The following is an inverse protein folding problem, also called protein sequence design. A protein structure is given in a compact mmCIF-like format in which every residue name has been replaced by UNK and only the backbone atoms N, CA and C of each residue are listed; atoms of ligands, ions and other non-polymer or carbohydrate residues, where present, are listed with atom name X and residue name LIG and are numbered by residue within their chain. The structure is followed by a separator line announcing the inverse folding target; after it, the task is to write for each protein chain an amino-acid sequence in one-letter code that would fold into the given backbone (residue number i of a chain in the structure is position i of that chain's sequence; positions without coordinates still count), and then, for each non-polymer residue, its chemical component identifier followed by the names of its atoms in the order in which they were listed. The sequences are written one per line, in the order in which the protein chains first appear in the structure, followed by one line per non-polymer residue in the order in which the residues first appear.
data_IF_642492585895
#
_entry.id   IF_642492585895
#
_cell.length_a   1.000
_cell.length_b   1.000
_cell.length_c   1.000
_cell.angle_alpha   90.00
_cell.angle_beta   90.00
_cell.angle_gamma   90.00
#
_symmetry.space_group_name_H-M   'P 1'
#
loop_
_entity.id
_entity.type
_entity.pdbx_description
1 polymer ?
#
# COMPACT_ATOMS: atom_id res chain seq x y z
N UNK A 1 -21.46 3.83 -8.42
CA UNK A 1 -21.69 2.48 -7.61
C UNK A 1 -21.03 1.35 -7.85
N UNK A 2 -19.65 1.06 -7.10
CA UNK A 2 -18.80 -0.24 -7.94
C UNK A 2 -19.90 -1.93 -7.97
N UNK A 3 -19.29 -2.44 -8.95
CA UNK A 3 -19.97 -3.45 -9.52
C UNK A 3 -19.02 -4.72 -9.58
N UNK A 4 -19.17 -5.49 -9.45
CA UNK A 4 -17.19 -6.59 -9.76
C UNK A 4 -17.57 -7.35 -11.00
N UNK A 5 -18.81 -7.52 -11.43
CA UNK A 5 -18.86 -7.73 -12.80
C UNK A 5 -18.39 -7.03 -13.86
N UNK A 6 -18.43 -5.62 -13.62
CA UNK A 6 -18.55 -4.71 -14.91
C UNK A 6 -16.88 -4.66 -14.45
N UNK A 7 -16.59 -4.16 -13.39
CA UNK A 7 -15.57 -3.24 -12.82
C UNK A 7 -13.93 -4.03 -12.93
N UNK A 8 -14.00 -4.93 -12.72
CA UNK A 8 -13.03 -6.16 -12.39
C UNK A 8 -12.79 -6.76 -13.87
N UNK A 9 -11.55 -6.96 -13.99
CA UNK A 9 -11.54 -8.25 -15.02
C UNK A 9 -10.11 -8.83 -14.75
N UNK A 10 -10.40 -9.82 -13.39
CA UNK A 10 -9.56 -10.67 -12.67
C UNK A 10 -9.02 -11.15 -13.65
N UNK A 11 -7.17 -11.57 -13.87
CA UNK A 11 -6.68 -12.90 -14.24
C UNK A 11 -5.91 -13.24 -12.92
N UNK A 12 -5.43 -14.22 -12.65
CA UNK A 12 -3.99 -14.32 -11.49
C UNK A 12 -2.92 -13.90 -12.43
N UNK A 13 -1.52 -13.59 -11.61
CA UNK A 13 -0.71 -13.76 -12.13
C UNK A 13 0.17 -14.73 -12.57
N UNK A 14 0.79 -14.80 -13.82
CA UNK A 14 1.56 -15.87 -13.98
C UNK A 14 2.30 -16.71 -12.79
N UNK A 15 3.05 -15.66 -12.52
CA UNK A 15 4.02 -15.75 -11.00
C UNK A 15 3.42 -14.96 -9.87
N UNK A 16 4.15 -15.48 -8.72
CA UNK A 16 4.30 -14.69 -7.40
C UNK A 16 5.52 -15.18 -7.46
N UNK A 17 6.50 -13.87 -6.95
CA UNK A 17 8.15 -13.85 -6.22
C UNK A 17 8.01 -14.00 -5.09
N UNK A 18 8.69 -14.90 -4.34
CA UNK A 18 8.96 -15.00 -3.01
C UNK A 18 10.46 -14.14 -2.59
N UNK A 19 10.37 -13.94 -1.22
CA UNK A 19 11.21 -13.02 -0.61
C UNK A 19 12.64 -13.70 -1.09
N UNK A 20 12.83 -15.24 -1.31
CA UNK A 20 13.93 -16.06 -1.11
C UNK A 20 14.27 -15.59 -2.99
N UNK A 21 13.37 -15.64 -3.95
CA UNK A 21 13.51 -15.28 -5.33
C UNK A 21 14.24 -14.75 -5.22
N UNK A 22 14.01 -13.25 -4.60
CA UNK A 22 14.90 -12.02 -4.52
C UNK A 22 16.34 -12.26 -3.37
N UNK A 23 16.80 -13.15 -3.38
CA UNK A 23 17.69 -13.13 -2.15
C UNK A 23 17.56 -12.84 -0.89
N UNK A 24 16.38 -12.14 -0.61
CA UNK A 24 15.86 -11.61 1.13
C UNK A 24 15.38 -13.05 2.00
N UNK A 25 15.56 -12.72 3.04
CA UNK A 25 14.98 -13.35 3.85
C UNK A 25 12.97 -13.61 3.88
N UNK A 26 12.24 -14.09 4.26
CA UNK A 26 10.85 -14.31 4.56
C UNK A 26 10.81 -13.10 5.57
N UNK A 27 9.71 -12.37 5.13
CA UNK A 27 9.03 -11.59 6.20
C UNK A 27 8.49 -12.16 7.41
N UNK A 28 8.34 -11.88 8.67
CA UNK A 28 7.15 -12.04 9.99
C UNK A 28 5.69 -12.15 9.14
N UNK A 29 5.70 -11.01 7.85
CA UNK A 29 4.09 -11.31 7.61
C UNK A 29 3.67 -12.26 6.78
N UNK A 30 4.38 -12.69 5.70
CA UNK A 30 4.60 -13.15 4.60
C UNK A 30 5.95 -13.44 3.78
N UNK A 31 5.83 -14.92 3.15
CA UNK A 31 7.17 -15.40 2.18
C UNK A 31 7.04 -14.18 0.45
N UNK A 32 5.78 -13.80 0.60
CA UNK A 32 6.04 -13.12 -0.94
C UNK A 32 6.60 -12.08 -0.86
N UNK A 33 7.36 -11.55 -2.15
CA UNK A 33 7.99 -10.49 -2.59
C UNK A 33 7.00 -9.10 -2.82
N UNK A 34 6.92 -10.16 -4.60
CA UNK A 34 6.05 -9.18 -5.49
C UNK A 34 5.23 -10.12 -6.55
N UNK A 35 4.01 -9.96 -6.93
CA UNK A 35 3.66 -10.44 -8.03
C UNK A 35 4.53 -10.05 -9.49
N UNK A 36 3.94 -10.69 -10.54
CA UNK A 36 4.53 -10.47 -12.08
C UNK A 36 2.82 -9.42 -12.16
N UNK A 37 2.80 -8.67 -13.41
CA UNK A 37 1.68 -7.87 -13.21
C UNK A 37 0.39 -8.68 -13.87
N UNK A 38 -0.49 -8.67 -13.12
CA UNK A 38 -2.06 -9.26 -13.65
C UNK A 38 -2.92 -8.28 -14.00
N UNK A 39 -4.09 -8.68 -14.31
CA UNK A 39 -5.21 -8.04 -14.78
C UNK A 39 -6.09 -7.75 -13.64
N UNK A 40 -6.39 -6.78 -13.57
CA UNK A 40 -7.25 -6.43 -12.57
C UNK A 40 -8.84 -5.63 -12.97
N UNK A 41 -8.27 -4.56 -13.65
CA UNK A 41 -9.58 -3.68 -13.60
C UNK A 41 -10.11 -3.68 -15.35
N UNK A 42 -11.23 -3.82 -15.09
CA UNK A 42 -11.74 -3.52 -16.68
C UNK A 42 -11.58 -2.47 -17.45
N UNK A 43 -11.58 -2.01 -18.29
CA UNK A 43 -11.81 -0.33 -18.85
C UNK A 43 -12.90 0.18 -18.31
N UNK A 44 -14.04 -0.47 -18.20
CA UNK A 44 -15.22 0.41 -17.35
C UNK A 44 -14.49 0.77 -15.90
N UNK A 45 -14.06 -0.19 -15.40
CA UNK A 45 -13.23 0.16 -13.69
C UNK A 45 -12.10 1.39 -14.40
N UNK A 46 -10.68 1.35 -14.60
CA UNK A 46 -10.19 2.05 -15.62
C UNK A 46 -11.08 3.87 -15.88
N UNK A 47 -11.69 3.67 -16.19
CA UNK A 47 -13.03 5.23 -16.82
C UNK A 47 -13.83 5.62 -15.40
N UNK A 48 -14.35 4.64 -14.86
CA UNK A 48 -14.75 5.12 -13.42
C UNK A 48 -13.64 5.62 -12.40
N UNK A 49 -12.82 5.11 -12.05
CA UNK A 49 -11.65 5.54 -11.52
C UNK A 49 -10.97 6.80 -11.92
N UNK A 50 -10.85 7.05 -13.40
CA UNK A 50 -10.21 8.54 -13.72
C UNK A 50 -12.01 9.59 -13.71
N UNK A 51 -13.06 9.44 -13.45
CA UNK A 51 -13.70 10.35 -13.61
C UNK A 51 -13.71 10.28 -12.13
N UNK A 52 -13.65 9.88 -10.99
CA UNK A 52 -13.30 10.23 -9.97
C UNK A 52 -12.28 11.32 -9.32
N UNK A 53 -10.97 10.37 -10.09
CA UNK A 53 -9.98 11.18 -9.55
C UNK A 53 -9.57 12.24 -10.31
N UNK A 54 -9.75 12.63 -11.36
CA UNK A 54 -9.43 14.01 -12.25
C UNK A 54 -11.26 15.08 -12.14
N UNK A 55 -12.07 14.48 -11.73
CA UNK A 55 -12.95 15.57 -10.52
C UNK A 55 -12.62 17.03 -10.14
N UNK A 56 -12.82 18.37 -10.71
CA UNK A 56 -12.75 19.15 -10.12
C UNK A 56 -12.60 19.47 -8.06
N UNK A 57 -13.50 19.11 -7.69
CA UNK A 57 -13.08 18.58 -5.94
C UNK A 57 -12.06 17.47 -5.88
N UNK A 58 -12.04 16.38 -6.80
CA UNK A 58 -10.65 16.24 -6.32
C UNK A 58 -9.49 16.54 -6.26
N UNK A 59 -9.19 17.24 -7.89
CA UNK A 59 -7.91 18.20 -8.35
C UNK A 59 -7.76 19.42 -6.97
N UNK A 60 -8.83 19.88 -6.56
CA UNK A 60 -9.42 21.27 -6.15
C UNK A 60 -8.29 20.66 -4.23
N UNK A 61 -8.88 19.56 -3.75
CA UNK A 61 -8.59 19.09 -2.31
C UNK A 61 -7.72 18.31 -1.92
N UNK A 62 -6.83 17.48 -3.28
CA UNK A 62 -6.11 16.48 -2.48
C UNK A 62 -4.94 16.66 -4.11
N UNK A 63 -4.74 17.26 -4.56
CA UNK A 63 -3.52 17.61 -5.48
C UNK A 63 -2.30 18.21 -4.77
N UNK A 64 -0.98 17.11 -4.82
CA UNK A 64 0.11 17.89 -4.05
C UNK A 64 1.49 17.65 -5.16
N UNK A 65 2.10 18.98 -5.04
CA UNK A 65 2.90 19.13 -6.12
C UNK A 65 4.14 18.05 -5.49
N UNK A 66 4.71 16.84 -6.20
CA UNK A 66 5.77 16.46 -5.55
C UNK A 66 7.27 16.54 -6.33
N UNK A 67 7.88 15.82 -6.72
CA UNK A 67 9.58 16.52 -7.55
C UNK A 67 9.03 17.09 -8.77
N UNK A 68 9.79 17.80 -9.56
CA UNK A 68 10.01 18.62 -10.63
C UNK A 68 9.36 17.45 -11.52
N UNK A 69 8.15 17.72 -12.42
CA UNK A 69 7.42 17.20 -13.57
C UNK A 69 6.62 15.92 -12.80
N UNK A 70 6.13 16.14 -11.72
CA UNK A 70 5.63 15.19 -11.16
C UNK A 70 4.00 15.85 -10.51
N UNK A 71 2.89 14.49 -9.38
CA UNK A 71 2.14 15.58 -9.24
C UNK A 71 1.67 14.40 -8.79
N UNK A 72 0.92 14.37 -7.22
CA UNK A 72 0.34 12.85 -6.60
C UNK A 72 -0.96 13.55 -5.93
N UNK A 73 -2.26 12.71 -6.28
CA UNK A 73 -3.68 13.01 -5.14
C UNK A 73 -3.50 12.14 -4.05
N UNK A 74 -3.94 12.58 -3.31
CA UNK A 74 -4.27 11.55 -1.58
C UNK A 74 -5.37 11.60 -0.78
N UNK A 75 -5.73 11.00 -0.22
CA UNK A 75 -6.77 11.57 0.77
C UNK A 75 -8.09 11.98 0.29
N UNK A 76 -8.68 11.36 -0.83
CA UNK A 76 -9.41 12.22 -1.60
C UNK A 76 -10.91 10.85 -1.70
N UNK A 77 -10.08 9.44 -1.13
CA UNK A 77 -11.14 8.33 -1.01
C UNK A 77 -12.73 8.17 -0.18
N UNK A 78 -12.79 8.37 1.05
CA UNK A 78 -13.41 8.80 2.16
C UNK A 78 -14.67 9.37 1.80
N UNK A 79 -14.38 10.48 1.13
CA UNK A 79 -15.07 11.73 0.88
C UNK A 79 -15.42 12.20 -0.28
N UNK A 80 -14.52 12.06 -1.36
CA UNK A 80 -14.71 12.43 -2.65
C UNK A 80 -15.08 11.76 -3.40
N UNK A 81 -14.88 10.31 -3.61
CA UNK A 81 -14.66 9.33 -4.41
C UNK A 81 -15.41 7.79 -3.96
N UNK A 82 -16.60 7.76 -3.95
CA UNK A 82 -17.37 6.79 -3.80
C UNK A 82 -17.15 5.20 -4.35
N UNK A 83 -17.14 5.18 -5.72
CA UNK A 83 -16.67 4.50 -6.65
C UNK A 83 -15.34 3.90 -6.37
N UNK A 84 -14.66 4.31 -5.97
CA UNK A 84 -13.11 4.28 -5.55
C UNK A 84 -12.92 3.56 -4.07
N UNK A 85 -13.77 4.61 -3.29
CA UNK A 85 -13.77 3.78 -1.74
C UNK A 85 -14.26 2.62 -1.45
N UNK A 86 -15.57 2.01 -2.46
CA UNK A 86 -16.52 0.99 -2.62
C UNK A 86 -15.27 -0.05 -3.35
N UNK A 87 -14.97 0.40 -4.27
CA UNK A 87 -13.79 -0.65 -5.21
C UNK A 87 -12.84 -1.24 -4.19
N UNK A 88 -11.99 -0.66 -3.16
CA UNK A 88 -11.31 -1.24 -2.86
C UNK A 88 -11.15 -1.33 -1.05
N UNK A 89 -12.26 -1.42 -1.39
CA UNK A 89 -13.00 -1.82 0.10
C UNK A 89 -13.84 -3.32 -0.02
N UNK A 90 -14.28 -3.91 -1.39
CA UNK A 90 -14.80 -4.80 -2.06
C UNK A 90 -14.47 -6.47 -1.56
N UNK A 91 -15.03 -7.01 -0.91
CA UNK A 91 -14.71 -8.63 -0.97
C UNK A 91 -13.99 -9.19 -1.78
N UNK A 92 -14.17 -8.77 -2.73
CA UNK A 92 -13.78 -9.26 -4.37
C UNK A 92 -12.24 -8.66 -4.45
N UNK A 93 -11.91 -7.66 -4.17
CA UNK A 93 -10.93 -6.82 -4.15
C UNK A 93 -10.21 -7.67 -3.45
N UNK A 94 -10.32 -7.45 -2.06
CA UNK A 94 -9.86 -7.78 -0.65
C UNK A 94 -9.53 -9.32 -1.14
N UNK A 95 -10.07 -10.45 -1.52
CA UNK A 95 -9.88 -11.72 -1.22
C UNK A 95 -8.52 -11.72 -2.48
N UNK A 96 -8.81 -11.26 -3.87
CA UNK A 96 -7.34 -11.17 -4.53
C UNK A 96 -5.83 -10.67 -3.96
N UNK A 97 -6.25 -9.81 -3.63
CA UNK A 97 -5.14 -8.74 -2.98
C UNK A 97 -4.37 -9.72 -2.30
N UNK A 98 -5.29 -10.56 -1.00
CA UNK A 98 -4.69 -11.21 0.36
C UNK A 98 -4.43 -12.84 -0.51
N UNK A 99 -4.72 -13.45 -1.49
CA UNK A 99 -4.63 -14.64 -1.99
C UNK A 99 -3.22 -14.60 -2.71
N UNK A 100 -2.99 -13.24 -3.31
CA UNK A 100 -1.80 -13.39 -3.83
C UNK A 100 -0.60 -12.59 -2.84
N UNK A 101 -1.11 -11.99 -1.58
CA UNK A 101 -0.07 -11.72 -0.94
C UNK A 101 -0.04 -13.01 0.29
N UNK A 102 -0.48 -14.09 0.12
CA UNK A 102 -0.18 -14.94 1.38
C UNK A 102 -0.79 -14.58 2.20
N UNK A 103 -1.59 -13.68 2.72
CA UNK A 103 -1.81 -12.92 4.22
C UNK A 103 -3.54 -12.16 3.87
N UNK A 104 -4.50 -12.44 4.64
CA UNK A 104 -5.48 -11.62 4.82
C UNK A 104 -5.00 -9.93 5.19
N UNK A 105 -5.88 -9.30 4.51
CA UNK A 105 -4.92 -7.75 4.31
C UNK A 105 -6.42 -6.87 4.02
N UNK A 106 -6.03 -5.72 4.81
CA UNK A 106 -7.00 -4.85 4.63
C UNK A 106 -5.97 -3.56 3.81
N UNK A 107 -7.53 -2.64 3.63
CA UNK A 107 -6.37 -1.24 3.15
C UNK A 107 -6.28 -0.58 4.63
N UNK A 108 -5.24 -0.37 4.36
CA UNK A 108 -4.20 0.46 5.61
C UNK A 108 -5.07 1.53 6.37
N UNK A 109 -5.47 2.62 5.91
CA UNK A 109 -6.01 2.98 5.86
C UNK A 109 -6.78 3.92 5.31
N UNK A 110 -8.19 4.74 5.27
CA UNK A 110 -8.88 5.17 4.15
C UNK A 110 -7.95 6.78 3.58
N UNK A 111 -7.07 7.06 3.97
CA UNK A 111 -6.11 7.94 3.86
C UNK A 111 -4.99 7.78 2.50
N UNK A 112 -5.31 6.31 2.72
CA UNK A 112 -3.89 5.73 2.09
C UNK A 112 -4.72 4.74 0.84
N UNK A 113 -5.93 4.72 0.56
CA UNK A 113 -6.44 4.26 -0.47
C UNK A 113 -6.55 5.23 -1.99
N UNK A 114 -5.66 4.45 -3.40
CA UNK A 114 -5.86 5.34 -4.18
C UNK A 114 -5.29 5.91 -4.36
N UNK A 115 -3.89 6.28 -3.48
CA UNK A 115 -2.98 7.65 -3.93
C UNK A 115 -2.59 7.54 -5.79
N UNK A 116 -2.33 8.67 -6.01
CA UNK A 116 -2.15 8.27 -7.67
C UNK A 116 -1.23 9.45 -7.82
N UNK A 117 -0.28 8.62 -8.55
CA UNK A 117 0.81 9.23 -8.93
C UNK A 117 1.05 10.08 -10.52
N UNK A 118 1.13 10.90 -11.07
CA UNK A 118 1.04 11.78 -12.35
C UNK A 118 2.45 12.28 -12.29
N UNK A 119 2.77 11.72 -13.39
CA UNK A 119 3.98 11.94 -14.42
C UNK A 119 3.24 13.49 -15.34
N UNK A 120 3.90 14.99 -15.13
CA UNK A 120 3.47 15.77 -15.83
C UNK A 120 4.49 16.11 -16.80
N UNK A 121 3.33 16.40 -18.20
CA UNK A 121 3.65 17.20 -19.41
C UNK A 121 4.46 18.07 -19.23
N UNK A 122 4.48 18.89 -20.51
CA UNK A 122 4.90 20.18 -20.89
C UNK A 122 3.82 21.41 -20.18
N UNK A 123 2.99 20.24 -19.82
CA UNK A 123 1.58 21.62 -19.35
C UNK A 123 1.48 21.56 -17.84
N UNK A 124 2.38 21.13 -17.25
CA UNK A 124 2.64 20.89 -15.71
C UNK A 124 1.23 20.87 -14.96
N UNK A 125 1.05 21.51 -14.01
CA UNK A 125 0.47 20.99 -13.20
C UNK A 125 -0.92 21.68 -13.80
N UNK A 126 -1.05 22.25 -14.81
CA UNK A 126 -2.84 22.92 -14.99
C UNK A 126 -2.72 21.60 -16.35
N UNK A 127 -2.05 20.97 -17.39
CA UNK A 127 -2.57 19.88 -17.68
C UNK A 127 -2.84 18.91 -16.65
N UNK A 128 -2.80 18.84 -15.16
CA UNK A 128 -3.67 17.27 -14.66
C UNK A 128 -5.33 17.92 -14.72
N UNK A 129 -5.57 19.40 -14.63
CA UNK A 129 -6.90 19.62 -14.94
C UNK A 129 -7.88 19.06 -15.86
N UNK A 130 -6.72 19.43 -17.23
CA UNK A 130 -7.11 18.61 -18.19
C UNK A 130 -7.17 17.03 -18.83
N UNK A 131 -6.82 16.32 -17.56
CA UNK A 131 -6.44 14.83 -18.14
C UNK A 131 -7.82 14.13 -18.39
N UNK A 132 -7.67 13.82 -19.59
CA UNK A 132 -9.15 13.26 -19.79
C UNK A 132 -9.55 11.32 -19.31
N UNK A 133 -10.71 11.75 -19.07
CA UNK A 133 -11.50 10.17 -18.72
C UNK A 133 -11.03 8.97 -19.53
N UNK A 134 -10.67 9.31 -20.81
CA UNK A 134 -10.50 8.39 -21.67
C UNK A 134 -8.68 8.39 -21.81
N UNK A 135 -8.29 7.39 -21.62
CA UNK A 135 -6.41 7.80 -21.57
C UNK A 135 -6.55 7.87 -23.12
N UNK A 136 -5.25 9.07 -23.19
CA UNK A 136 -4.93 8.65 -24.75
C UNK A 136 -3.91 7.55 -24.75
N UNK A 137 -4.64 7.31 -26.38
CA UNK A 137 -3.64 5.85 -27.04
C UNK A 137 -2.21 6.21 -27.32
N UNK A 138 -1.77 5.27 -27.34
CA UNK A 138 0.04 5.21 -27.36
C UNK A 138 -0.01 4.92 -28.36
N UNK A 139 0.38 5.92 -29.74
CA UNK A 139 0.63 5.27 -31.07
C UNK A 139 2.87 5.26 -30.92
N UNK A 140 2.64 3.98 -32.05
CA UNK A 140 4.12 4.02 -31.81
C UNK A 140 5.11 5.09 -32.48
N UNK A 141 4.26 6.26 -33.15
CA UNK A 141 4.92 8.11 -33.53
C UNK A 141 5.16 8.88 -32.75
N UNK A 142 4.45 8.40 -31.15
CA UNK A 142 4.05 10.02 -30.28
C UNK A 142 5.76 9.94 -29.64
N UNK A 143 6.93 10.51 -30.63
CA UNK A 143 7.98 11.34 -30.50
C UNK A 143 7.32 12.80 -29.50
N UNK A 144 6.62 12.39 -28.71
CA UNK A 144 6.81 13.68 -27.39
C UNK A 144 8.06 13.75 -27.13
N UNK A 145 8.73 14.55 -27.84
CA UNK A 145 10.20 15.39 -27.02
C UNK A 145 10.16 15.24 -25.73
N UNK A 146 10.00 14.41 -24.46
CA UNK A 146 10.44 14.97 -23.59
C UNK A 146 12.27 15.09 -23.87
N UNK A 147 12.69 15.88 -22.74
CA UNK A 147 14.22 16.38 -22.60
C UNK A 147 14.99 15.01 -23.17
N UNK A 148 15.58 14.65 -24.03
CA UNK A 148 16.71 13.67 -23.86
C UNK A 148 18.10 13.69 -22.51
N UNK A 149 17.46 12.90 -21.92
CA UNK A 149 18.30 12.45 -20.69
C UNK A 149 18.94 11.53 -21.15
N UNK A 150 20.11 12.20 -21.94
CA UNK A 150 20.88 10.36 -22.70
C UNK A 150 20.75 9.38 -20.59
N UNK A 151 20.54 8.29 -21.36
CA UNK A 151 20.75 7.21 -20.16
C UNK A 151 21.85 6.89 -20.68
N UNK A 152 23.14 7.47 -20.07
CA UNK A 152 24.57 6.55 -19.76
C UNK A 152 23.70 6.15 -18.81
N UNK A 153 24.45 4.48 -19.07
CA UNK A 153 24.38 3.24 -18.49
C UNK A 153 24.75 3.59 -16.76
N UNK A 154 25.56 4.71 -16.49
CA UNK A 154 26.18 5.39 -15.52
C UNK A 154 25.55 6.75 -15.11
N UNK A 155 24.88 7.00 -15.55
CA UNK A 155 23.70 8.33 -15.23
C UNK A 155 23.09 7.89 -14.19
N UNK A 156 22.64 6.81 -13.03
CA UNK A 156 21.78 5.86 -12.61
C UNK A 156 21.35 6.83 -11.55
N UNK A 157 19.76 6.47 -11.47
CA UNK A 157 19.14 6.75 -10.81
C UNK A 157 18.68 8.05 -10.29
N UNK A 158 19.49 9.61 -10.70
CA UNK A 158 19.30 11.14 -10.01
C UNK A 158 18.11 11.14 -10.47
N UNK A 159 17.68 10.69 -11.75
CA UNK A 159 16.24 11.39 -12.54
C UNK A 159 15.21 10.62 -11.92
N UNK A 160 15.30 9.82 -11.18
CA UNK A 160 13.75 8.30 -10.59
C UNK A 160 12.67 9.19 -9.93
N UNK A 161 11.49 8.81 -10.69
CA UNK A 161 10.35 9.64 -10.26
C UNK A 161 10.43 9.42 -8.91
N UNK A 162 10.33 8.34 -8.34
CA UNK A 162 11.08 8.08 -6.79
C UNK A 162 12.19 7.43 -6.08
N UNK A 163 12.65 7.71 -5.73
CA UNK A 163 13.77 7.18 -5.10
C UNK A 163 14.16 6.03 -4.74
N UNK A 164 15.87 5.41 -3.98
CA UNK A 164 15.55 4.33 -3.75
C UNK A 164 14.73 4.09 -2.08
N UNK A 165 13.94 3.61 -2.11
CA UNK A 165 13.09 3.71 -0.57
C UNK A 165 11.77 2.36 -0.49
N UNK A 166 11.93 2.24 1.11
CA UNK A 166 10.68 1.16 1.50
C UNK A 166 9.69 2.34 1.80
N UNK A 167 8.58 1.79 1.55
CA UNK A 167 6.82 1.86 1.16
C UNK A 167 6.81 1.97 3.32
N UNK A 168 5.70 3.01 3.41
CA UNK A 168 5.44 3.17 4.74
C UNK A 168 4.78 2.31 5.14
N UNK A 169 3.77 1.54 4.30
CA UNK A 169 2.98 0.28 4.54
C UNK A 169 3.35 -0.85 3.83
N UNK A 170 3.13 -2.36 5.21
CA UNK A 170 3.50 -3.90 4.64
C UNK A 170 3.31 -4.30 3.26
N UNK A 171 2.53 -3.62 2.53
CA UNK A 171 2.40 -4.12 1.17
C UNK A 171 1.51 -3.00 0.75
N UNK A 172 1.46 -3.10 -0.98
CA UNK A 172 1.11 -1.92 -2.12
C UNK A 172 0.39 -2.79 -3.07
N UNK A 173 -0.90 -2.23 -3.57
CA UNK A 173 -1.27 -3.15 -5.11
C UNK A 173 -1.06 -1.79 -5.62
N UNK A 174 -0.03 -1.62 -7.04
CA UNK A 174 -0.10 -0.44 -7.76
C UNK A 174 -0.22 -1.09 -9.62
N UNK A 175 -1.67 -0.28 -10.14
CA UNK A 175 -2.51 -0.11 -11.05
C UNK A 175 -2.52 0.90 -11.86
N UNK A 176 -1.92 0.30 -13.38
CA UNK A 176 -1.37 1.48 -14.18
C UNK A 176 -2.89 1.72 -14.87
N UNK A 177 -3.11 3.09 -14.71
CA UNK A 177 -4.35 3.98 -15.64
C UNK A 177 -4.20 4.70 -16.95
N UNK A 178 -2.74 4.39 -17.18
CA UNK A 178 -2.12 4.71 -18.85
C UNK A 178 -2.17 3.28 -19.84
N UNK A 179 -2.36 4.42 -21.09
CA UNK A 179 -2.07 3.40 -21.96
C UNK A 179 -0.32 2.48 -22.08
N UNK A 180 0.15 1.42 -21.42
CA UNK A 180 1.05 1.35 -21.29
C UNK A 180 1.80 0.58 -22.03
N UNK A 181 1.28 0.29 -23.55
CA UNK A 181 1.21 -0.55 -24.09
C UNK A 181 2.80 0.17 -25.24
N UNK A 182 3.19 0.58 -25.07
CA UNK A 182 4.66 1.12 -25.95
C UNK A 182 5.55 1.88 -24.74
N UNK A 183 5.14 1.72 -23.76
CA UNK A 183 5.99 2.53 -22.85
C UNK A 183 7.39 1.98 -22.56
N UNK A 184 8.54 2.92 -22.58
CA UNK A 184 9.82 2.57 -22.50
C UNK A 184 10.10 3.02 -20.81
N UNK A 185 10.49 2.43 -20.35
CA UNK A 185 11.61 2.69 -18.69
C UNK A 185 9.67 2.33 -17.75
N UNK A 186 10.02 3.05 -16.91
CA UNK A 186 8.71 2.82 -15.69
C UNK A 186 8.72 1.59 -15.15
N UNK A 187 10.10 0.97 -15.32
CA UNK A 187 9.79 -0.28 -14.29
C UNK A 187 10.17 0.22 -13.01
N UNK A 188 9.93 -1.00 -12.18
CA UNK A 188 10.05 -0.65 -10.52
C UNK A 188 11.67 -1.88 -10.58
N UNK A 189 12.44 -1.12 -10.43
CA UNK A 189 13.24 -1.97 -9.88
C UNK A 189 13.47 -2.16 -8.41
N UNK A 190 13.79 -3.75 -8.10
CA UNK A 190 13.75 -3.98 -6.56
C UNK A 190 16.04 -4.37 -6.26
N UNK A 191 15.66 -4.28 -4.98
CA UNK A 191 17.07 -4.44 -4.17
C UNK A 191 16.78 -5.93 -3.77
N UNK A 192 17.85 -7.04 -4.49
CA UNK A 192 17.96 -8.19 -3.74
C UNK A 192 18.93 -8.27 -2.55
N UNK A 193 18.38 -9.26 -1.93
CA UNK A 193 19.78 -9.60 -0.63
C UNK A 193 21.49 -9.86 -1.02
N UNK A 194 21.66 -10.02 -1.85
CA UNK A 194 22.54 -9.77 -2.40
C UNK A 194 23.24 -8.47 -3.04
N UNK A 195 22.46 -7.36 -2.96
CA UNK A 195 22.61 -6.43 -3.68
C UNK A 195 22.60 -6.04 -4.77
N UNK A 196 22.36 -7.32 -5.37
CA UNK A 196 21.99 -7.02 -6.80
C UNK A 196 20.67 -6.28 -7.12
N UNK A 197 20.31 -5.90 -8.35
CA UNK A 197 19.36 -5.50 -8.82
C UNK A 197 18.13 -6.38 -9.56
N UNK A 198 16.85 -6.15 -9.41
CA UNK A 198 15.71 -6.75 -10.16
C UNK A 198 15.04 -6.08 -11.06
N UNK A 199 14.60 -5.86 -12.36
CA UNK A 199 14.17 -5.38 -12.87
C UNK A 199 12.24 -6.07 -12.78
N UNK A 200 11.51 -5.16 -12.56
CA UNK A 200 10.16 -5.73 -12.73
C UNK A 200 9.35 -5.34 -13.52
N UNK A 201 8.54 -5.93 -14.62
CA UNK A 201 8.13 -5.59 -15.85
C UNK A 201 6.83 -4.42 -15.43
N UNK A 202 6.64 -3.19 -15.13
CA UNK A 202 5.70 -2.47 -15.03
C UNK A 202 3.78 -2.62 -15.71
N UNK A 203 3.09 -2.78 -15.08
CA UNK A 203 1.41 -3.04 -15.47
C UNK A 203 1.40 -2.42 -16.63
N UNK A 204 0.53 -3.29 -17.59
CA UNK A 204 -0.10 -2.44 -18.54
C UNK A 204 -1.75 -1.97 -18.00
N UNK A 205 -2.39 -1.32 -19.06
CA UNK A 205 -3.42 -0.46 -18.16
C UNK A 205 -4.44 -1.38 -17.50
N UNK A 206 -4.79 -1.10 -16.34
CA UNK A 206 -5.96 -1.80 -15.89
C UNK A 206 -5.25 -3.16 -15.63
N UNK A 207 -4.07 -3.31 -15.83
CA UNK A 207 -3.51 -4.45 -14.70
C UNK A 207 -2.43 -3.80 -13.77
N UNK A 208 -2.43 -4.46 -12.67
CA UNK A 208 -1.72 -4.56 -11.27
C UNK A 208 -0.63 -5.41 -10.97
N UNK A 209 0.06 -4.82 -10.10
CA UNK A 209 0.83 -5.14 -9.41
C UNK A 209 0.86 -5.43 -7.56
N UNK A 210 1.19 -6.53 -6.76
CA UNK A 210 1.08 -6.66 -5.47
C UNK A 210 2.29 -6.55 -4.85
N UNK A 211 3.22 -5.78 -4.30
CA UNK A 211 4.46 -5.57 -3.64
C UNK A 211 4.02 -5.88 -2.24
N UNK A 212 5.58 -6.35 -1.60
CA UNK A 212 5.69 -6.19 -0.16
C UNK A 212 6.46 -5.17 0.06
N UNK A 213 6.42 -3.52 -0.33
CA UNK A 213 7.13 -2.51 -0.58
C UNK A 213 8.51 -2.09 1.03
N UNK A 214 7.29 -2.50 2.26
CA UNK A 214 8.02 -1.80 3.42
C UNK A 214 9.22 -3.03 3.29
N UNK A 215 9.41 -3.68 2.67
CA UNK A 215 10.80 -5.10 3.54
C UNK A 215 11.16 -4.83 2.30
N UNK A 216 11.35 -4.48 1.06
CA UNK A 216 12.24 -4.16 -0.28
C UNK A 216 12.57 -2.90 -0.44
N UNK A 217 13.90 -2.71 -0.77
CA UNK A 217 14.16 -0.86 -0.97
C UNK A 217 13.76 -1.47 -2.39
N UNK A 218 13.12 -0.55 -3.04
CA UNK A 218 13.25 -0.15 -4.78
C UNK A 218 12.67 1.14 -5.10
N UNK A 219 13.02 1.09 -6.70
CA UNK A 219 12.97 2.55 -7.27
C UNK A 219 11.62 2.77 -8.27
N UNK A 220 11.25 3.32 -8.72
CA UNK A 220 10.09 3.58 -10.00
C UNK A 220 10.94 4.66 -11.16
N UNK A 221 11.31 3.91 -12.45
CA UNK A 221 12.58 4.26 -12.98
C UNK A 221 11.11 5.78 -13.86
N UNK A 222 11.84 6.96 -14.32
CA UNK A 222 10.94 7.64 -15.11
C UNK A 222 10.37 7.02 -17.07
N UNK A 223 9.39 7.44 -16.79
CA UNK A 223 8.88 7.06 -19.06
C UNK A 223 8.82 8.03 -19.24
N UNK A 224 9.16 8.01 -21.00
CA UNK A 224 10.05 9.31 -21.52
C UNK A 224 9.06 9.24 -22.71
N UNK A 225 8.33 8.50 -23.27
CA UNK A 225 8.23 8.46 -24.79
C UNK A 225 6.15 8.54 -24.71
N UNK A 226 5.76 8.13 -23.70
CA UNK A 226 4.12 8.65 -22.86
C UNK A 226 3.39 9.87 -23.09
N UNK A 227 2.67 9.73 -23.46
CA UNK A 227 1.44 11.43 -23.55
C UNK A 227 1.26 11.51 -21.68
N UNK A 228 1.07 10.22 -20.95
CA UNK A 228 0.70 10.50 -19.33
C UNK A 228 1.33 9.09 -19.02
N UNK A 229 1.66 9.25 -17.56
CA UNK A 229 2.23 8.07 -16.54
C UNK A 229 1.04 8.23 -15.54
N UNK A 230 -0.01 7.65 -15.38
CA UNK A 230 -1.00 7.96 -13.86
C UNK A 230 -1.09 6.17 -13.68
N UNK A 231 -0.27 6.32 -12.43
CA UNK A 231 -0.73 4.81 -11.36
C UNK A 231 -1.32 4.93 -10.04
N UNK A 232 -2.50 3.78 -10.08
CA UNK A 232 -3.20 4.14 -8.01
C UNK A 232 -2.54 3.09 -7.55
N UNK A 233 -2.30 3.94 -6.36
CA UNK A 233 -1.65 2.86 -5.10
C UNK A 233 -2.40 2.82 -4.24
N UNK A 234 -2.78 1.73 -3.65
CA UNK A 234 -3.58 1.66 -2.44
C UNK A 234 -2.37 0.65 -1.46
N UNK A 235 -2.48 1.09 -0.38
CA UNK A 235 -1.89 0.71 0.61
C UNK A 235 -2.25 -0.41 1.15
N UNK A 236 -1.95 -1.69 1.68
CA UNK A 236 -2.02 -2.25 2.73
C UNK A 236 -1.94 -3.18 3.88
N UNK A 237 -2.39 -3.53 5.30
CA UNK A 237 -1.87 -4.26 6.49
C UNK A 237 -2.52 -5.08 6.65
N UNK A 238 -2.22 -6.27 7.22
CA UNK A 238 -2.65 -7.56 7.73
C UNK A 238 -3.63 -7.19 8.29
N UNK A 239 -4.95 -7.99 8.35
CA UNK A 239 -5.97 -8.08 8.99
C UNK A 239 -5.91 -7.99 10.51
N UNK A 240 -4.91 -9.12 10.64
CA UNK A 240 -5.35 -9.84 11.71
C UNK A 240 -4.34 -9.40 13.02
N UNK A 241 -4.70 -8.74 13.96
CA UNK A 241 -4.48 -7.48 14.34
C UNK A 241 -2.92 -8.16 15.33
N UNK A 242 -2.53 -9.35 15.60
CA UNK A 242 -1.94 -10.39 16.46
C UNK A 242 -0.57 -10.19 15.37
N UNK A 243 -0.51 -10.00 14.01
CA UNK A 243 0.34 -10.03 13.24
C UNK A 243 0.94 -8.89 13.53
N UNK A 244 2.87 -8.84 13.40
CA UNK A 244 3.30 -7.15 13.08
C UNK A 244 2.56 -6.13 12.00
N UNK A 245 2.59 -5.28 12.55
CA UNK A 245 2.22 -3.94 11.96
C UNK A 245 3.27 -3.17 12.07
N UNK A 246 4.56 -3.51 10.93
CA UNK A 246 5.59 -2.21 10.44
C UNK A 246 5.26 -1.22 9.69
N UNK A 247 3.93 -0.97 9.79
CA UNK A 247 3.54 0.50 8.98
C UNK A 247 4.00 1.81 9.77
N UNK A 248 4.60 2.80 8.97
CA UNK A 248 4.72 4.10 9.39
C UNK A 248 4.59 5.30 8.66
N UNK A 249 4.02 6.21 8.76
CA UNK A 249 4.00 7.73 8.28
C UNK A 249 5.11 8.44 7.30
N UNK A 250 6.25 7.59 7.85
CA UNK A 250 7.55 8.71 7.45
C UNK A 250 7.43 8.99 6.06
N UNK A 251 7.02 8.35 4.95
CA UNK A 251 7.26 8.63 3.23
C UNK A 251 5.81 9.39 2.45
N UNK A 252 4.79 9.54 3.52
CA UNK A 252 3.14 10.20 3.28
C UNK A 252 3.04 11.26 4.09
N UNK A 253 3.44 11.94 4.67
CA UNK A 253 3.62 12.80 5.64
C UNK A 253 3.46 14.39 5.14
N UNK A 254 4.49 14.57 4.13
CA UNK A 254 5.14 15.77 3.23
C UNK A 254 4.03 16.10 1.90
N UNK A 255 3.12 14.96 1.84
CA UNK A 255 2.03 15.13 1.01
C UNK A 255 0.68 15.00 0.88
N UNK A 256 0.03 15.30 2.54
CA UNK A 256 -0.60 14.71 3.03
C UNK A 256 -1.21 16.26 4.38
N UNK A 257 -2.85 15.81 4.53
CA UNK A 257 -3.72 16.73 5.38
C UNK A 257 -3.17 16.08 6.51
N UNK A 258 -1.75 16.62 7.11
CA UNK A 258 -1.78 15.84 8.64
C UNK A 258 -2.44 15.42 9.65
N UNK A 259 -3.77 16.79 9.98
CA UNK A 259 -4.74 16.38 10.78
C UNK A 259 -5.82 15.26 10.50
N UNK A 260 -6.31 14.94 9.29
CA UNK A 260 -6.87 13.93 8.68
C UNK A 260 -5.71 12.15 9.06
N UNK A 261 -4.54 12.76 8.30
CA UNK A 261 -4.06 11.45 8.58
C UNK A 261 -3.55 11.05 9.73
N UNK A 262 -3.56 12.02 10.58
CA UNK A 262 -3.11 11.77 12.23
C UNK A 262 -3.97 10.88 12.87
N UNK A 263 -5.40 11.55 12.39
CA UNK A 263 -7.10 11.07 13.24
C UNK A 263 -6.81 9.40 12.85
N UNK A 264 -6.83 9.44 11.54
CA UNK A 264 -7.04 7.51 10.83
C UNK A 264 -6.17 6.81 12.05
N UNK A 265 -5.13 7.38 11.92
CA UNK A 265 -3.33 6.70 12.04
C UNK A 265 -3.76 6.40 13.67
N UNK A 266 -3.54 7.45 14.11
CA UNK A 266 -3.86 7.46 15.73
C UNK A 266 -5.33 6.04 16.42
N UNK A 267 -6.54 6.60 15.59
CA UNK A 267 -7.71 5.43 15.48
C UNK A 267 -7.44 4.02 15.27
N UNK A 268 -6.75 3.82 14.04
CA UNK A 268 -6.64 2.40 13.63
C UNK A 268 -5.75 1.62 14.52
N UNK A 269 -4.68 2.68 14.77
CA UNK A 269 -3.45 1.88 15.93
C UNK A 269 -4.27 1.57 17.18
N UNK A 270 -4.95 2.79 17.81
CA UNK A 270 -5.20 2.34 18.81
C UNK A 270 -6.63 0.68 18.94
N UNK A 271 -7.13 0.73 17.62
CA UNK A 271 -8.07 -0.17 17.49
C UNK A 271 -7.47 -1.65 17.46
N UNK A 272 -6.11 -1.87 16.59
CA UNK A 272 -5.48 -2.80 16.83
C UNK A 272 -5.13 -3.07 18.23
N UNK A 273 -4.84 -2.40 18.97
CA UNK A 273 -4.31 -2.47 20.49
C UNK A 273 -5.64 -2.69 21.58
N UNK A 274 -6.35 -2.32 21.57
CA UNK A 274 -8.07 -2.62 22.03
C UNK A 274 -8.23 -4.06 21.58
N UNK A 275 -8.14 -4.59 20.53
CA UNK A 275 -8.39 -5.78 19.97
C UNK A 275 -7.15 -6.77 20.31
N UNK A 276 -5.72 -6.77 20.32
CA UNK A 276 -4.47 -7.22 21.26
C UNK A 276 -5.08 -7.93 22.59
N UNK A 277 -5.26 -6.48 23.32
CA UNK A 277 -5.84 -6.50 24.73
C UNK A 277 -7.01 -7.17 24.83
N UNK A 278 -8.06 -7.56 24.38
CA UNK A 278 -9.48 -8.25 24.21
C UNK A 278 -8.94 -9.63 23.78
N UNK A 279 -8.08 -9.94 22.71
CA UNK A 279 -7.57 -11.54 22.46
C UNK A 279 -6.64 -12.02 23.67
N UNK A 280 -6.02 -11.35 24.08
CA UNK A 280 -5.25 -11.98 25.34
C UNK A 280 -5.85 -12.36 26.68
N UNK A 281 -6.88 -11.18 26.95
CA UNK A 281 -7.75 -11.52 28.09
C UNK A 281 -8.45 -11.91 28.31
N UNK A 282 -9.34 -12.59 26.69
CA UNK A 282 -10.55 -13.51 26.73
C UNK A 282 -9.07 -15.58 26.60
N UNK A 283 -7.73 -15.02 26.07
CA UNK A 283 -7.31 -16.31 26.24
C UNK A 283 -6.97 -16.56 27.97
N UNK A 284 -6.61 -15.75 28.34
CA UNK A 284 -6.68 -16.07 30.19
C UNK A 284 -7.98 -16.14 30.81
N UNK A 285 -8.69 -15.54 30.56
CA UNK A 285 -10.16 -15.85 31.14
C UNK A 285 -10.38 -17.95 30.93
N UNK A 286 -10.01 -17.89 29.84
CA UNK A 286 -10.31 -19.29 28.91
C UNK A 286 -9.04 -20.19 29.97
N UNK A 287 -8.13 -20.70 30.02
CA UNK A 287 -6.77 -20.42 30.63
C UNK A 287 -7.13 -20.86 32.22
N UNK A 288 -8.05 -19.66 32.41
CA UNK A 288 -8.16 -19.50 34.12
C UNK A 288 -9.55 -20.63 34.50
N UNK A 289 -10.72 -20.44 33.40
CA UNK A 289 -11.74 -21.71 33.67
C UNK A 289 -10.97 -23.15 33.46
N UNK A 290 -10.39 -23.24 32.58
CA UNK A 290 -9.58 -25.00 32.59
C UNK A 290 -8.65 -25.06 34.49
N UNK A 291 -7.82 -23.82 34.32
CA UNK A 291 -6.64 -24.61 35.76
C UNK A 291 -8.15 -24.93 36.95
N UNK A 292 -9.58 -24.05 37.06
CA UNK A 292 -10.38 -23.93 37.79
C UNK A 292 -10.59 -25.77 37.93
N UNK A 293 -11.48 -25.64 36.57
CA UNK A 293 -12.25 -27.05 36.94
C UNK A 293 -11.13 -28.16 36.82
N UNK A 294 -9.89 -27.90 36.70
CA UNK A 294 -9.25 -29.27 36.80
C UNK A 294 -8.72 -28.56 38.47
N UNK A 295 -8.53 -28.02 39.30
CA UNK A 295 -7.96 -27.98 40.57
C UNK A 295 -8.70 -27.67 41.75
N UNK A 296 -9.97 -26.96 41.28
CA UNK A 296 -11.11 -27.15 42.16
C UNK A 296 -11.78 -28.63 42.44
N UNK A 297 -12.02 -29.24 43.49
CA UNK A 297 -13.51 -29.86 43.17
C UNK A 297 -14.68 -29.30 43.21
N UNK A 298 -15.00 -27.98 43.05
CA UNK A 298 -16.37 -27.96 43.16
C UNK A 298 -16.31 -27.45 41.92
N UNK A 299 -15.25 -26.81 40.83
CA UNK A 299 -15.12 -26.27 39.66
C UNK A 299 -15.65 -24.83 39.59
N UNK A 300 -15.60 -24.11 40.81
CA UNK A 300 -15.87 -22.85 41.12
C UNK A 300 -14.84 -21.84 40.94
N UNK A 301 -15.57 -20.61 40.32
CA UNK A 301 -14.57 -19.12 40.33
C UNK A 301 -13.66 -18.71 41.27
N UNK A 302 -12.55 -18.36 41.71
CA UNK A 302 -11.89 -17.29 42.72
C UNK A 302 -11.03 -18.02 43.66
N UNK A 303 -10.57 -19.30 43.01
CA UNK A 303 -9.96 -20.17 44.00
C UNK A 303 -8.86 -20.79 42.80
N UNK A 304 -8.01 -20.19 42.00
CA UNK A 304 -7.09 -21.62 41.34
C UNK A 304 -5.96 -20.78 41.94
N UNK A 305 -5.36 -22.40 42.07
CA UNK A 305 -4.44 -23.06 42.55
C UNK A 305 -3.05 -23.10 41.88
N UNK A 306 -3.11 -22.78 40.73
CA UNK A 306 -2.25 -23.01 39.28
C UNK A 306 -1.59 -21.77 38.75
N UNK A 307 -0.80 -21.73 38.51
CA UNK A 307 -0.19 -20.34 37.49
C UNK A 307 -1.06 -20.23 36.24
N UNK A 308 -1.81 -18.97 35.88
CA UNK A 308 -2.84 -18.74 34.49
C UNK A 308 -2.06 -17.99 34.16
N UNK A 309 -1.83 -17.03 34.47
CA UNK A 309 -0.51 -15.50 33.85
C UNK A 309 0.96 -16.34 34.26
N UNK A 310 1.70 -16.10 33.33
CA UNK A 310 3.59 -16.28 33.16
C UNK A 310 3.89 -14.99 33.03
N UNK A 311 4.62 -14.74 34.10
CA UNK A 311 5.54 -13.26 34.77
C UNK A 311 5.67 -12.71 33.14
N UNK A 312 6.99 -13.56 32.88
CA UNK A 312 7.88 -13.09 31.55
C UNK A 312 6.90 -13.01 30.50
N UNK A 313 6.01 -13.60 30.02
CA UNK A 313 5.03 -13.95 29.01
C UNK A 313 4.01 -12.71 29.45
N UNK A 314 3.52 -12.11 30.04
CA UNK A 314 2.93 -10.85 30.01
C UNK A 314 3.32 -9.63 30.01
N UNK A 315 4.93 -9.44 30.89
CA UNK A 315 5.78 -8.74 30.78
C UNK A 315 5.88 -8.24 28.93
N UNK A 316 6.86 -9.39 28.22
CA UNK A 316 7.03 -9.54 26.63
C UNK A 316 5.52 -8.78 26.47
N UNK A 317 4.27 -9.31 26.14
CA UNK A 317 3.31 -8.50 25.87
C UNK A 317 3.11 -7.73 25.83
N UNK A 318 3.46 -6.68 27.36
CA UNK A 318 2.88 -5.82 27.82
C UNK A 318 4.42 -4.73 26.71
N UNK A 319 5.73 -5.24 27.13
CA UNK A 319 6.61 -4.17 26.25
C UNK A 319 6.49 -4.02 24.99
N UNK A 320 6.32 -5.20 23.85
CA UNK A 320 5.43 -4.71 22.89
C UNK A 320 4.41 -4.12 22.49
N UNK A 321 3.34 -4.07 23.19
CA UNK A 321 2.66 -2.72 22.92
C UNK A 321 2.71 -1.42 23.27
N UNK A 322 3.78 -1.06 24.15
CA UNK A 322 4.54 0.31 24.54
C UNK A 322 5.81 0.62 23.64
N UNK A 323 6.07 -0.50 22.42
CA UNK A 323 6.62 -0.09 21.57
C UNK A 323 5.86 0.40 20.82
N UNK A 324 5.02 -0.48 20.43
CA UNK A 324 3.68 0.03 19.45
C UNK A 324 3.07 0.99 19.79
N UNK A 325 2.66 1.95 20.57
CA UNK A 325 2.53 2.99 21.01
C UNK A 325 3.31 4.46 20.92
N UNK A 326 4.96 4.00 21.14
CA UNK A 326 5.61 4.45 21.00
C UNK A 326 6.10 5.13 19.87
N UNK A 327 5.83 4.00 18.54
CA UNK A 327 6.45 4.11 17.40
C UNK A 327 4.74 5.12 16.88
N UNK A 328 3.49 4.88 17.33
CA UNK A 328 2.52 5.43 17.33
C UNK A 328 2.79 6.99 17.18
N UNK A 329 2.92 7.73 18.44
CA UNK A 329 3.49 8.93 18.81
C UNK A 329 4.51 9.52 18.14
N UNK A 330 5.65 9.01 17.84
CA UNK A 330 6.68 8.81 16.97
C UNK A 330 6.50 9.18 15.70
N UNK A 331 5.21 8.94 14.89
CA UNK A 331 5.06 9.14 13.59
C UNK A 331 3.95 9.89 13.26
N UNK A 332 3.55 10.33 14.47
CA UNK A 332 3.04 12.01 14.62
C UNK A 332 3.78 12.80 15.01
N UNK A 333 4.90 13.14 15.04
CA UNK A 333 5.63 13.96 15.32
C UNK A 333 6.08 15.40 14.18
N UNK A 334 6.03 16.47 14.02
CA UNK A 334 6.90 17.17 13.57
C UNK A 334 7.11 17.16 12.22
N UNK A 335 6.85 17.60 10.98
CA UNK A 335 7.66 17.37 9.82
C UNK A 335 9.22 17.50 10.50
N UNK A 336 9.26 18.62 10.84
CA UNK A 336 11.16 19.22 10.93
C UNK A 336 12.24 18.65 12.42
N UNK A 337 11.24 17.16 12.22
CA UNK A 337 12.22 15.98 13.46
C UNK A 337 11.95 14.75 13.17
N UNK A 338 13.64 14.80 12.26
CA UNK A 338 13.84 13.34 11.58
C UNK A 338 13.48 12.21 12.96
#
# INVERSE_FOLDING_TARGET
MFDAAKHLAYSPPTHVLSMKDIGLEDSPISPVAASEPFPLLSYEGVLEHRRELFSPTVINNCLHSTLPGSAMLRGMAQRYTPFIQSFWNSSELLKIVSDIAGVDLVPAMNYEICHTNIQLGSEGLDGVRATPIEPPMVTPVTNVKGKEGSIDEDAGYDNAIVKWHKDSHPFVCVVMLSDARNMEGGETVLMGGDGKTMKVRAPQMGSAVVLQGRYISHIALPVTNMPERITIVTSFRPRDPTLVDETTNANVRDESHLSELFYQWATYRLDVLAKRASILADTLREKYAENVKRTDNEGKPGMCRVETVCFEEMKAWAEDQIKYLQQTVYEMRPLQQE
#
